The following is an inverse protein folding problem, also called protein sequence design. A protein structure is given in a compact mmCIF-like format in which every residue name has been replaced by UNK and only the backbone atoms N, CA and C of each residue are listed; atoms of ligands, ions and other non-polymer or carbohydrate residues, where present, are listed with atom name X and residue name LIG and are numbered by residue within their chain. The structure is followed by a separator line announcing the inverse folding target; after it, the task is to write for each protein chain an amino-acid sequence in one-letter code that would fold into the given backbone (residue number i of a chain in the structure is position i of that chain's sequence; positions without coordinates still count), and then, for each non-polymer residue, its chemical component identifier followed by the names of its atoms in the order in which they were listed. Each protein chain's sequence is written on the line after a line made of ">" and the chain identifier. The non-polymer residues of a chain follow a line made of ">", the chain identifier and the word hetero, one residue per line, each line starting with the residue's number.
data_IF_170029917714
#
_entry.id   IF_170029917714
#
_cell.length_a   1.000
_cell.length_b   1.000
_cell.length_c   1.000
_cell.angle_alpha   90.00
_cell.angle_beta   90.00
_cell.angle_gamma   90.00
#
_symmetry.space_group_name_H-M   'P 1'
#
loop_
_entity.id
_entity.type
_entity.pdbx_description
1 polymer ?
#
# COMPACT_ATOMS: atom_id res chain seq x y z
N UNK A 1 -75.58 7.81 57.92
CA UNK A 1 -75.62 8.68 57.08
C UNK A 1 -73.40 8.67 56.41
N UNK A 2 -73.61 8.03 56.01
CA UNK A 2 -71.99 6.81 55.53
C UNK A 2 -71.67 8.03 54.30
N UNK A 3 -70.36 8.60 54.50
CA UNK A 3 -69.58 9.36 53.56
C UNK A 3 -68.45 8.81 52.38
N UNK A 4 -68.66 7.68 51.90
CA UNK A 4 -68.19 7.06 50.66
C UNK A 4 -66.72 8.17 50.06
N UNK A 5 -65.95 8.41 50.55
CA UNK A 5 -64.60 8.78 49.86
C UNK A 5 -64.05 7.92 49.05
N UNK A 6 -65.07 7.93 47.14
CA UNK A 6 -63.92 7.55 46.31
C UNK A 6 -62.79 8.15 46.26
N UNK A 7 -61.31 7.17 46.19
CA UNK A 7 -60.12 7.96 46.49
C UNK A 7 -60.31 7.26 44.64
N UNK A 8 -60.33 8.40 43.86
CA UNK A 8 -59.21 7.80 42.51
C UNK A 8 -58.38 8.28 42.54
N UNK A 9 -57.76 6.69 42.21
CA UNK A 9 -56.34 6.10 41.95
C UNK A 9 -56.13 7.03 40.40
N UNK A 10 -55.34 8.16 40.15
CA UNK A 10 -55.49 8.33 39.10
C UNK A 10 -53.49 7.56 38.83
N UNK A 11 -54.03 6.23 37.52
CA UNK A 11 -53.09 5.32 37.33
C UNK A 11 -52.06 6.68 36.57
N UNK A 12 -50.94 7.13 36.38
CA UNK A 12 -49.95 7.74 35.84
C UNK A 12 -49.68 6.80 35.18
N UNK A 13 -50.14 6.31 33.95
CA UNK A 13 -49.19 5.31 33.00
C UNK A 13 -48.15 6.66 32.84
N UNK A 14 -46.61 6.51 33.43
CA UNK A 14 -45.73 7.10 32.72
C UNK A 14 -45.17 6.18 31.75
N UNK A 15 -45.40 6.74 30.47
CA UNK A 15 -44.63 6.03 29.28
C UNK A 15 -43.57 6.37 29.36
N UNK A 16 -42.52 5.43 29.87
CA UNK A 16 -41.09 5.05 30.00
C UNK A 16 -40.82 5.02 28.46
N UNK A 17 -40.88 5.91 27.69
CA UNK A 17 -39.87 5.92 26.42
C UNK A 17 -38.53 5.58 26.91
N UNK A 18 -38.35 4.55 26.70
CA UNK A 18 -37.05 3.53 26.74
C UNK A 18 -36.59 4.13 25.18
N UNK A 19 -36.02 5.33 25.06
CA UNK A 19 -34.95 5.62 24.67
C UNK A 19 -33.92 4.23 24.28
N UNK A 20 -33.80 3.24 23.75
CA UNK A 20 -32.90 2.54 23.45
C UNK A 20 -31.84 3.40 22.24
N UNK A 21 -30.91 4.03 22.80
CA UNK A 21 -29.71 4.04 22.00
C UNK A 21 -29.10 2.59 21.59
N UNK A 22 -29.91 2.30 20.34
CA UNK A 22 -28.59 0.86 20.54
C UNK A 22 -27.36 2.14 19.72
N UNK A 23 -26.80 2.16 20.71
CA UNK A 23 -25.27 2.13 20.79
C UNK A 23 -24.99 1.22 19.46
N UNK A 24 -25.11 0.86 18.48
CA UNK A 24 -24.52 -0.05 17.06
C UNK A 24 -22.79 0.39 17.76
N UNK A 25 -22.47 -0.48 18.63
CA UNK A 25 -21.08 -0.63 18.73
C UNK A 25 -20.69 -1.52 17.38
N UNK A 26 -20.09 -0.62 16.33
CA UNK A 26 -19.62 -0.99 15.33
C UNK A 26 -18.38 -1.87 15.49
N UNK A 27 -18.48 -3.07 16.09
CA UNK A 27 -17.37 -4.02 16.10
C UNK A 27 -16.72 -3.86 15.00
N UNK A 28 -15.40 -2.45 15.57
CA UNK A 28 -14.50 -2.37 14.35
C UNK A 28 -13.46 -3.53 14.23
N UNK A 29 -13.96 -3.80 12.87
CA UNK A 29 -12.78 -4.76 12.13
C UNK A 29 -11.77 -4.96 12.36
N UNK A 30 -11.38 -5.20 13.28
CA UNK A 30 -9.84 -5.55 13.64
C UNK A 30 -8.54 -5.04 12.28
N UNK A 31 -9.12 -5.36 11.04
CA UNK A 31 -8.64 -5.02 9.94
C UNK A 31 -9.37 -3.98 9.29
N UNK A 32 -9.73 -3.19 10.18
CA UNK A 32 -9.89 -1.71 9.21
C UNK A 32 -8.88 -0.61 9.58
N UNK A 33 -8.47 -0.13 8.27
CA UNK A 33 -7.52 0.70 8.17
C UNK A 33 -8.05 2.66 8.49
N UNK A 34 -8.06 3.24 9.14
CA UNK A 34 -8.30 4.47 9.24
C UNK A 34 -7.18 5.16 8.66
N UNK A 35 -8.01 5.61 7.50
CA UNK A 35 -7.00 6.74 6.94
C UNK A 35 -6.36 7.89 7.59
N UNK A 36 -5.42 8.05 6.73
CA UNK A 36 -4.50 9.31 7.46
C UNK A 36 -5.54 11.27 7.49
N UNK A 37 -5.58 11.57 8.56
CA UNK A 37 -6.16 12.47 8.59
C UNK A 37 -5.80 13.71 6.86
N UNK A 38 -7.73 14.42 7.25
CA UNK A 38 -7.61 14.78 5.64
C UNK A 38 -6.68 16.04 5.70
N UNK A 39 -6.48 16.68 6.33
CA UNK A 39 -5.61 17.82 6.52
C UNK A 39 -4.21 17.60 7.28
N UNK A 40 -3.53 15.99 7.00
CA UNK A 40 -2.57 15.48 7.56
C UNK A 40 -1.37 15.42 6.55
N UNK A 41 -0.35 16.00 6.29
CA UNK A 41 0.67 15.68 6.00
C UNK A 41 1.06 16.08 4.58
N UNK A 42 -0.17 16.66 3.77
CA UNK A 42 -0.24 17.67 2.64
C UNK A 42 -0.98 18.75 2.59
N UNK A 43 -1.28 19.41 3.70
CA UNK A 43 -2.00 20.45 3.78
C UNK A 43 -3.26 20.50 3.90
N UNK A 44 -4.36 21.43 3.46
CA UNK A 44 -5.61 21.78 3.26
C UNK A 44 -6.55 20.72 1.85
N UNK A 45 -7.45 20.10 2.47
CA UNK A 45 -8.24 19.32 1.18
C UNK A 45 -9.19 19.97 1.12
N UNK A 46 -9.60 20.59 -0.42
CA UNK A 46 -10.50 20.68 -0.79
C UNK A 46 -11.70 19.65 -0.93
N UNK A 47 -12.96 19.95 -0.07
CA UNK A 47 -13.98 19.00 -0.14
C UNK A 47 -15.12 19.35 -1.53
N UNK A 48 -14.80 20.31 -1.97
CA UNK A 48 -15.73 20.04 -2.75
C UNK A 48 -16.00 19.10 -4.47
N UNK A 49 -17.10 19.41 -4.79
CA UNK A 49 -17.17 17.89 -6.22
C UNK A 49 -16.54 18.41 -7.36
N UNK A 50 -15.78 17.32 -8.14
CA UNK A 50 -15.04 17.60 -9.17
C UNK A 50 -15.60 18.12 -10.29
N UNK A 51 -15.05 18.58 -11.12
CA UNK A 51 -15.58 19.41 -12.34
C UNK A 51 -16.09 18.06 -13.18
N UNK A 52 -15.43 16.94 -12.96
CA UNK A 52 -15.71 15.62 -13.94
C UNK A 52 -16.49 14.87 -12.84
N UNK A 53 -17.56 13.77 -13.47
CA UNK A 53 -18.10 12.83 -12.17
C UNK A 53 -16.75 11.97 -11.70
N UNK A 54 -16.98 12.01 -10.66
CA UNK A 54 -15.76 10.72 -9.83
C UNK A 54 -15.85 9.61 -10.64
N UNK A 55 -16.83 8.51 -10.72
CA UNK A 55 -16.38 7.58 -11.57
C UNK A 55 -15.86 7.81 -12.98
N UNK A 56 -15.62 8.66 -13.43
CA UNK A 56 -15.07 8.59 -14.84
C UNK A 56 -14.16 8.95 -14.86
N UNK A 57 -13.11 9.94 -13.77
CA UNK A 57 -11.80 10.52 -13.13
C UNK A 57 -11.23 8.77 -12.68
N UNK A 58 -12.64 7.64 -11.47
CA UNK A 58 -11.71 6.34 -11.14
C UNK A 58 -11.41 5.67 -13.31
N UNK A 59 -12.49 5.49 -13.93
CA UNK A 59 -12.47 4.74 -15.07
C UNK A 59 -10.99 5.40 -15.56
N UNK A 60 -10.63 6.34 -16.02
CA UNK A 60 -9.22 6.98 -16.62
C UNK A 60 -8.56 6.36 -15.59
N UNK A 61 -7.99 6.95 -14.43
CA UNK A 61 -6.77 6.69 -13.77
C UNK A 61 -6.86 4.80 -13.99
N UNK A 62 -7.84 4.23 -13.78
CA UNK A 62 -7.82 2.51 -13.75
C UNK A 62 -7.36 2.11 -14.80
N UNK A 63 -7.31 2.52 -16.28
CA UNK A 63 -6.84 2.50 -17.49
C UNK A 63 -5.13 3.16 -17.82
N UNK A 64 -4.96 4.01 -16.96
CA UNK A 64 -3.82 4.53 -16.83
C UNK A 64 -2.80 3.59 -15.57
N UNK A 65 -3.19 3.18 -14.77
CA UNK A 65 -3.10 2.18 -13.56
C UNK A 65 -2.57 1.05 -14.50
N UNK A 66 -3.35 0.57 -15.47
CA UNK A 66 -3.63 -0.96 -16.13
C UNK A 66 -1.61 -0.32 -17.32
N UNK A 67 -1.73 0.58 -17.47
CA UNK A 67 -0.63 0.86 -18.60
C UNK A 67 0.53 0.85 -17.86
N UNK A 68 0.67 1.23 -16.50
CA UNK A 68 1.59 1.84 -15.46
C UNK A 68 2.18 0.49 -15.32
N UNK A 69 1.26 -0.86 -14.89
CA UNK A 69 1.44 -2.20 -14.47
C UNK A 69 2.25 -2.78 -15.73
N UNK A 70 1.66 -2.56 -16.69
CA UNK A 70 2.43 -3.29 -18.13
C UNK A 70 3.97 -2.83 -18.43
N UNK A 71 4.10 -1.17 -18.29
CA UNK A 71 5.22 -0.91 -18.14
C UNK A 71 6.07 -1.51 -17.74
N UNK A 72 5.52 -1.49 -16.02
CA UNK A 72 6.51 -1.80 -14.97
C UNK A 72 7.27 -3.13 -14.94
N UNK A 73 6.39 -4.14 -15.99
CA UNK A 73 6.61 -5.31 -16.22
C UNK A 73 8.07 -5.40 -17.16
N UNK A 74 8.06 -3.93 -17.82
CA UNK A 74 9.15 -3.95 -18.80
C UNK A 74 10.60 -3.14 -18.48
N UNK A 75 10.35 -2.89 -17.22
CA UNK A 75 11.71 -2.21 -16.46
C UNK A 75 12.16 -2.79 -15.11
N UNK A 76 13.99 -2.95 -15.32
CA UNK A 76 14.65 -3.36 -14.21
C UNK A 76 14.54 -2.17 -13.36
N UNK A 77 14.69 -2.90 -12.00
CA UNK A 77 14.87 -2.20 -11.01
C UNK A 77 16.01 -2.56 -9.93
N UNK A 78 16.03 -2.04 -9.09
CA UNK A 78 16.91 -2.31 -7.65
C UNK A 78 15.64 -1.83 -6.43
N UNK A 79 15.80 -2.89 -5.81
CA UNK A 79 14.94 -2.95 -4.41
C UNK A 79 15.48 -3.34 -3.58
N UNK A 80 15.82 -2.17 -2.52
CA UNK A 80 16.58 -1.97 -1.13
C UNK A 80 15.13 -1.99 -0.10
N UNK A 81 15.40 -3.05 0.64
CA UNK A 81 14.07 -3.54 1.84
C UNK A 81 15.04 -3.28 2.99
N UNK A 82 13.86 -3.31 3.90
CA UNK A 82 14.83 -2.87 5.64
C UNK A 82 13.33 -3.12 6.37
N UNK A 83 13.69 -3.86 7.60
CA UNK A 83 12.29 -4.29 8.98
C UNK A 83 12.74 -3.87 9.68
N UNK A 84 12.92 -3.19 10.61
CA UNK A 84 13.91 -2.67 11.42
C UNK A 84 12.21 -2.78 13.13
N UNK A 85 12.80 -3.47 14.04
CA UNK A 85 12.30 -2.92 15.38
C UNK A 85 13.38 -2.74 16.18
N UNK A 86 12.22 -1.15 16.90
CA UNK A 86 12.75 -0.01 17.51
C UNK A 86 12.52 -0.13 18.98
N UNK A 87 13.29 -0.10 20.38
CA UNK A 87 13.06 -0.19 21.56
C UNK A 87 12.57 1.32 21.80
N UNK A 88 12.32 1.04 23.61
CA UNK A 88 11.77 2.19 24.00
C UNK A 88 12.54 3.42 24.33
N UNK A 89 14.04 3.33 23.78
CA UNK A 89 14.66 4.87 23.76
C UNK A 89 14.43 5.45 22.05
N UNK A 90 13.67 4.83 21.63
CA UNK A 90 13.58 5.10 19.68
C UNK A 90 14.80 4.40 19.22
N UNK A 91 15.62 3.28 19.57
CA UNK A 91 16.98 2.74 18.73
C UNK A 91 16.42 1.39 18.08
N UNK A 92 17.01 1.32 17.45
CA UNK A 92 17.00 0.25 16.57
C UNK A 92 17.65 -1.09 17.43
N UNK A 93 16.83 -1.96 17.78
CA UNK A 93 17.25 -2.89 18.52
C UNK A 93 17.51 -4.51 17.56
N UNK A 94 16.91 -4.33 16.12
CA UNK A 94 17.20 -5.72 15.63
C UNK A 94 16.50 -5.26 14.41
N UNK A 95 17.28 -5.84 12.98
CA UNK A 95 16.95 -5.54 11.85
C UNK A 95 17.03 -6.70 11.20
N UNK A 96 16.01 -6.54 9.48
CA UNK A 96 15.92 -7.13 8.48
C UNK A 96 16.50 -6.96 7.43
N UNK A 97 17.42 -6.95 6.83
CA UNK A 97 17.92 -5.67 5.15
C UNK A 97 17.91 -6.79 4.19
N UNK A 98 17.72 -6.41 2.88
CA UNK A 98 17.92 -6.96 1.66
C UNK A 98 17.80 -6.31 0.38
N UNK A 99 18.95 -6.37 -0.26
CA UNK A 99 19.01 -5.22 -1.82
C UNK A 99 18.62 -6.77 -2.64
N UNK A 100 17.57 -6.42 -3.97
CA UNK A 100 17.49 -7.15 -5.26
C UNK A 100 17.66 -6.48 -6.16
N UNK A 101 18.01 -7.53 -6.99
CA UNK A 101 17.34 -6.77 -8.34
C UNK A 101 16.75 -7.06 -9.34
N UNK A 102 15.82 -6.79 -9.96
CA UNK A 102 14.36 -6.65 -10.62
C UNK A 102 15.14 -7.13 -12.06
N UNK A 103 15.17 -8.00 -12.82
CA UNK A 103 15.84 -8.44 -13.62
C UNK A 103 14.90 -9.29 -14.97
N UNK A 104 15.23 -8.81 -15.91
CA UNK A 104 15.04 -9.99 -17.50
C UNK A 104 16.14 -10.98 -17.57
N UNK A 105 15.66 -12.17 -17.64
CA UNK A 105 16.47 -13.61 -18.05
C UNK A 105 16.59 -13.63 -19.56
N UNK A 106 17.98 -13.91 -20.08
CA UNK A 106 17.79 -14.17 -21.70
C UNK A 106 16.46 -14.24 -22.33
N UNK A 107 15.53 -15.13 -22.01
CA UNK A 107 13.96 -15.52 -22.08
C UNK A 107 13.41 -14.57 -22.11
N UNK A 108 13.60 -13.32 -21.80
CA UNK A 108 12.29 -12.29 -21.46
C UNK A 108 11.63 -12.52 -19.99
N UNK A 109 11.92 -13.31 -19.37
CA UNK A 109 11.18 -13.77 -18.30
C UNK A 109 11.67 -13.33 -17.38
N UNK A 110 10.82 -12.24 -16.38
CA UNK A 110 11.42 -11.06 -15.35
C UNK A 110 11.74 -12.37 -13.73
N UNK A 111 12.60 -11.62 -13.24
CA UNK A 111 13.54 -12.57 -12.01
C UNK A 111 14.00 -11.65 -10.93
N UNK A 112 13.63 -12.15 -10.07
CA UNK A 112 14.55 -11.16 -8.85
C UNK A 112 15.74 -12.23 -8.35
N UNK A 113 17.13 -11.07 -8.24
CA UNK A 113 17.92 -11.92 -7.88
C UNK A 113 18.80 -10.91 -6.60
N UNK A 114 18.84 -11.43 -5.90
CA UNK A 114 19.17 -10.83 -4.19
C UNK A 114 21.07 -11.33 -4.34
N UNK A 115 20.81 -9.54 -4.23
CA UNK A 115 22.28 -9.08 -4.25
C UNK A 115 23.05 -8.93 -3.39
N UNK A 116 22.34 -8.61 -2.11
CA UNK A 116 22.88 -8.49 -0.50
C UNK A 116 21.64 -8.62 0.17
N UNK A 117 21.95 -9.97 1.33
CA UNK A 117 20.97 -10.44 2.34
C UNK A 117 21.79 -10.64 3.34
N UNK A 118 22.48 -10.16 4.76
CA UNK A 118 22.89 -10.34 5.68
C UNK A 118 22.01 -10.98 6.37
N UNK A 119 22.52 -11.74 7.28
CA UNK A 119 21.83 -12.80 8.46
C UNK A 119 21.08 -11.40 9.43
N UNK A 120 19.24 -11.78 9.70
CA UNK A 120 18.56 -11.04 10.12
C UNK A 120 19.34 -10.61 11.61
N UNK A 121 19.04 -9.51 12.22
CA UNK A 121 18.95 -9.37 13.69
C UNK A 121 17.99 -9.35 14.46
N UNK A 122 16.71 -9.25 13.60
CA UNK A 122 15.65 -9.12 14.82
C UNK A 122 15.15 -10.70 15.70
N UNK A 123 14.95 -9.89 16.91
CA UNK A 123 15.02 -10.85 17.64
C UNK A 123 13.50 -11.25 18.37
N UNK A 124 12.67 -10.16 18.37
CA UNK A 124 11.17 -10.13 19.02
C UNK A 124 10.40 -10.77 17.73
N UNK A 125 10.64 -10.53 16.35
CA UNK A 125 9.82 -11.02 15.33
C UNK A 125 10.47 -11.57 14.53
N UNK A 126 9.77 -12.45 13.32
CA UNK A 126 10.74 -13.02 12.33
C UNK A 126 9.79 -12.93 11.15
N UNK A 127 10.52 -12.64 10.30
CA UNK A 127 10.12 -12.34 8.81
C UNK A 127 9.30 -13.99 8.07
N UNK A 128 8.27 -13.62 8.33
CA UNK A 128 7.69 -14.48 7.07
C UNK A 128 7.14 -14.65 5.60
N UNK A 129 7.22 -15.55 5.03
CA UNK A 129 6.84 -15.35 3.34
C UNK A 129 5.39 -14.64 3.01
N UNK A 130 4.58 -14.03 4.06
CA UNK A 130 3.50 -12.91 3.66
C UNK A 130 3.99 -11.41 3.51
N UNK A 131 5.39 -11.34 4.76
CA UNK A 131 5.90 -9.85 4.89
C UNK A 131 7.53 -10.26 3.17
N UNK A 132 7.55 -10.92 3.06
CA UNK A 132 8.47 -11.04 2.10
C UNK A 132 7.60 -10.20 0.37
N UNK A 133 6.31 -11.25 0.18
CA UNK A 133 5.33 -10.88 -0.25
C UNK A 133 4.81 -9.37 -0.61
N UNK A 134 4.61 -8.51 0.36
CA UNK A 134 4.05 -7.58 0.81
C UNK A 134 5.28 -6.44 0.51
N UNK A 135 6.71 -7.02 0.66
CA UNK A 135 7.65 -5.95 0.52
C UNK A 135 8.01 -6.25 -1.61
N UNK A 136 7.30 -7.14 -1.93
CA UNK A 136 7.85 -7.65 -3.41
C UNK A 136 6.85 -6.84 -4.43
N UNK A 137 5.22 -6.89 -3.68
CA UNK A 137 4.40 -6.63 -4.41
C UNK A 137 3.43 -5.48 -3.87
N UNK A 138 2.81 -5.65 -2.84
CA UNK A 138 2.14 -4.84 -1.92
C UNK A 138 1.78 -3.24 -1.96
N UNK A 139 3.52 -3.09 -1.88
CA UNK A 139 3.75 -1.91 -1.68
C UNK A 139 4.08 -1.10 -3.54
N UNK A 140 3.64 -2.01 -4.12
CA UNK A 140 3.76 -1.16 -5.53
C UNK A 140 1.95 -1.42 -6.10
N UNK A 141 1.18 -1.42 -5.26
CA UNK A 141 0.12 -1.11 -5.64
C UNK A 141 -0.10 -0.54 -7.16
N UNK A 142 -1.01 -1.16 -7.69
CA UNK A 142 -1.47 -0.89 -8.51
C UNK A 142 -3.09 -0.83 -8.85
N UNK A 143 -4.32 0.26 -9.00
CA UNK A 143 -5.77 -0.32 -9.25
C UNK A 143 -6.02 -0.37 -10.47
N UNK A 144 -5.41 -1.46 -11.47
CA UNK A 144 -5.81 -1.42 -12.57
C UNK A 144 -7.54 -1.22 -12.96
N UNK A 145 -7.87 -1.42 -14.38
CA UNK A 145 -8.94 -1.53 -15.11
C UNK A 145 -9.78 -3.34 -14.60
N UNK A 146 -9.02 -3.93 -14.29
CA UNK A 146 -9.23 -5.02 -13.70
C UNK A 146 -9.24 -5.49 -12.27
N UNK A 147 -8.44 -4.68 -11.52
CA UNK A 147 -8.38 -4.73 -10.17
C UNK A 147 -9.51 -3.89 -9.44
N UNK A 148 -10.01 -2.59 -9.93
CA UNK A 148 -11.15 -1.91 -9.17
C UNK A 148 -12.36 -2.73 -9.16
N UNK A 149 -12.53 -3.60 -10.12
CA UNK A 149 -13.80 -4.23 -9.68
C UNK A 149 -14.00 -5.02 -8.57
N UNK A 150 -12.61 -5.33 -7.64
CA UNK A 150 -12.97 -5.47 -6.10
C UNK A 150 -13.07 -4.51 -5.55
N UNK A 151 -12.62 -3.47 -5.64
CA UNK A 151 -13.12 -2.08 -4.98
C UNK A 151 -14.07 -1.26 -4.69
N UNK A 152 -14.13 -0.97 -3.47
CA UNK A 152 -14.71 0.33 -3.48
C UNK A 152 -14.34 1.18 -3.29
N UNK A 153 -14.18 2.43 -4.33
CA UNK A 153 -13.57 3.76 -4.50
C UNK A 153 -14.38 4.71 -4.25
N UNK A 154 -14.18 6.04 -3.40
CA UNK A 154 -14.92 6.82 -2.96
C UNK A 154 -13.75 7.90 -2.90
N UNK A 155 -14.22 9.08 -4.44
CA UNK A 155 -13.88 10.46 -3.74
C UNK A 155 -13.96 11.10 -2.67
N UNK A 156 -12.81 11.64 -1.93
CA UNK A 156 -12.64 12.36 -0.90
C UNK A 156 -12.89 13.78 -1.11
N UNK A 157 -12.21 14.22 -1.91
CA UNK A 157 -11.62 16.15 -2.45
C UNK A 157 -10.70 16.07 -3.37
N UNK A 158 -9.83 17.17 -3.54
CA UNK A 158 -8.83 17.38 -4.11
C UNK A 158 -7.86 18.15 -2.76
N UNK A 159 -6.08 17.61 -3.31
CA UNK A 159 -5.39 18.31 -2.23
C UNK A 159 -4.01 17.87 -3.27
N UNK A 160 -3.13 19.12 -2.95
CA UNK A 160 -1.72 19.19 -3.51
C UNK A 160 -0.68 18.03 -2.86
N UNK A 161 -0.45 17.41 -2.97
CA UNK A 161 1.21 16.51 -2.74
C UNK A 161 2.22 17.32 -3.12
N UNK A 162 3.15 18.08 -2.56
CA UNK A 162 4.30 19.45 -3.21
C UNK A 162 3.52 19.72 -3.81
N UNK A 163 4.22 19.84 -5.39
CA UNK A 163 3.22 20.81 -6.21
C UNK A 163 2.49 19.74 -7.44
N UNK A 164 2.04 18.91 -6.62
CA UNK A 164 0.98 18.56 -7.98
C UNK A 164 -0.45 18.24 -7.56
N UNK A 165 -1.16 18.96 -7.98
CA UNK A 165 -2.61 18.51 -7.88
C UNK A 165 -3.41 17.19 -8.12
N UNK A 166 -3.67 17.04 -6.95
CA UNK A 166 -4.43 15.48 -7.08
C UNK A 166 -5.62 15.52 -6.81
N UNK A 167 -6.40 14.18 -7.53
CA UNK A 167 -8.03 13.36 -7.23
C UNK A 167 -7.25 12.78 -5.61
N UNK A 168 -8.00 12.99 -4.71
CA UNK A 168 -8.24 11.92 -3.55
C UNK A 168 -9.41 10.86 -3.47
N UNK A 169 -8.61 9.68 -3.58
CA UNK A 169 -9.94 8.69 -3.01
C UNK A 169 -9.34 8.10 -2.18
N UNK A 170 -10.62 7.59 -1.41
CA UNK A 170 -10.20 6.46 -0.22
C UNK A 170 -10.79 5.03 -0.95
N UNK A 171 -10.16 4.00 -0.52
CA UNK A 171 -10.44 2.28 -1.07
C UNK A 171 -10.25 1.52 -0.36
N UNK A 172 -11.16 0.98 -0.44
CA UNK A 172 -11.07 -0.57 0.35
C UNK A 172 -11.53 -1.97 -0.64
N UNK A 173 -11.49 -2.91 -0.38
CA UNK A 173 -11.41 -4.66 -1.00
C UNK A 173 -12.98 -4.39 -0.70
N UNK A 174 -14.24 -5.08 -1.61
CA UNK A 174 -15.56 -5.22 -1.24
C UNK A 174 -15.58 -6.20 -0.63
N UNK A 175 -14.95 -7.22 -0.45
CA UNK A 175 -15.02 -8.81 -0.19
C UNK A 175 -13.50 -9.07 0.06
N UNK A 176 -13.36 -9.49 1.39
CA UNK A 176 -11.94 -9.89 1.59
C UNK A 176 -11.88 -11.49 1.39
N UNK A 177 -11.13 -11.81 0.41
CA UNK A 177 -11.45 -13.55 0.46
C UNK A 177 -9.87 -13.56 0.55
N UNK A 178 -10.29 -15.29 1.14
CA UNK A 178 -9.25 -16.27 1.54
C UNK A 178 -7.81 -16.25 0.73
N UNK A 179 -7.04 -16.02 0.95
CA UNK A 179 -5.60 -15.70 0.38
C UNK A 179 -5.59 -14.53 -0.17
N UNK A 180 -6.17 -14.06 -0.19
CA UNK A 180 -5.76 -12.76 -1.28
C UNK A 180 -5.96 -11.59 -0.69
N UNK A 181 -4.33 -10.90 -0.43
CA UNK A 181 -3.85 -9.27 0.10
C UNK A 181 -4.88 -8.46 -0.95
N UNK A 182 -5.48 -7.09 -0.06
CA UNK A 182 -6.04 -6.22 -0.61
C UNK A 182 -5.86 -4.67 0.12
N UNK A 183 -5.14 -4.17 -0.76
CA UNK A 183 -4.80 -2.64 -0.28
C UNK A 183 -6.04 -2.24 0.27
N UNK A 184 -6.16 -1.62 1.52
CA UNK A 184 -7.05 -0.57 2.12
C UNK A 184 -6.85 0.54 2.25
N UNK A 185 -6.79 1.57 2.18
CA UNK A 185 -6.25 2.86 2.42
C UNK A 185 -6.62 4.35 1.59
N UNK A 186 -5.97 4.83 1.48
CA UNK A 186 -5.99 6.24 0.38
C UNK A 186 -5.30 6.75 -0.59
N UNK A 187 -5.79 6.63 -2.04
CA UNK A 187 -4.98 7.67 -3.17
C UNK A 187 -4.89 8.71 -3.34
N UNK A 188 -3.45 9.06 -3.67
CA UNK A 188 -3.42 10.30 -4.64
C UNK A 188 -3.25 10.36 -6.07
N UNK A 189 -4.32 10.49 -7.05
CA UNK A 189 -4.04 10.31 -8.24
C UNK A 189 -3.91 12.04 -8.96
N UNK A 190 -2.53 12.25 -9.59
CA UNK A 190 -2.11 13.28 -10.03
C UNK A 190 -3.52 13.61 -11.19
N UNK A 191 -4.49 14.81 -11.13
CA UNK A 191 -5.30 15.14 -11.74
C UNK A 191 -4.76 16.04 -13.30
N UNK A 192 -3.72 15.43 -13.70
CA UNK A 192 -2.93 15.71 -14.89
C UNK A 192 -3.06 14.47 -15.65
N UNK A 193 -2.32 13.67 -15.40
CA UNK A 193 -2.07 12.70 -15.86
C UNK A 193 -2.48 11.34 -15.49
N UNK A 194 -3.29 11.48 -14.36
CA UNK A 194 -4.26 10.29 -14.12
C UNK A 194 -3.79 8.97 -13.64
N UNK A 195 -2.61 9.33 -13.17
CA UNK A 195 -1.59 7.82 -12.32
C UNK A 195 -1.49 8.29 -10.82
N UNK A 196 -1.65 7.06 -9.93
CA UNK A 196 -1.51 7.20 -8.66
C UNK A 196 0.11 7.62 -8.34
N UNK A 197 0.25 9.18 -7.44
CA UNK A 197 1.46 9.69 -6.96
C UNK A 197 1.68 8.88 -5.50
N UNK A 198 0.95 8.69 -4.63
CA UNK A 198 0.79 8.09 -3.64
C UNK A 198 0.01 7.39 -3.03
N UNK A 199 0.26 6.91 -2.29
CA UNK A 199 -0.57 5.49 -1.90
C UNK A 199 -0.34 5.97 -0.21
N UNK A 200 -1.80 5.69 0.67
CA UNK A 200 -1.36 5.56 1.95
C UNK A 200 -2.19 4.46 2.59
N UNK A 201 -1.55 3.17 3.34
CA UNK A 201 -3.18 2.17 3.26
C UNK A 201 -1.99 1.54 3.96
N UNK A 202 -2.75 -0.19 4.41
CA UNK A 202 -2.14 -1.19 4.92
C UNK A 202 -2.53 -2.51 3.86
N UNK A 203 -2.34 -3.56 3.96
CA UNK A 203 -2.50 -4.65 3.17
C UNK A 203 -3.49 -5.70 3.58
N UNK A 204 -4.41 -5.83 3.93
CA UNK A 204 -5.77 -6.43 4.47
C UNK A 204 -5.99 -8.00 3.60
N UNK A 205 -6.45 -8.95 4.37
CA UNK A 205 -7.02 -9.51 5.88
C UNK A 205 -5.04 -9.58 6.49
N UNK A 206 -5.15 -9.26 7.83
CA UNK A 206 -3.87 -9.63 8.57
C UNK A 206 -3.57 -10.68 7.92
N UNK A 207 -2.33 -11.02 7.88
CA UNK A 207 -1.63 -12.45 8.21
C UNK A 207 -1.84 -13.73 9.89
N UNK A 208 -3.27 -13.82 9.98
CA UNK A 208 -3.16 -14.20 11.64
C UNK A 208 -2.96 -15.89 11.48
N UNK A 209 -2.39 -16.58 10.66
CA UNK A 209 -2.35 -17.80 10.51
C UNK A 209 -1.29 -18.68 11.27
N UNK A 210 -1.30 -19.50 12.06
CA UNK A 210 -0.50 -19.82 13.26
C UNK A 210 0.99 -20.20 12.82
N UNK A 211 1.88 -19.60 13.86
CA UNK A 211 2.91 -18.86 14.18
C UNK A 211 3.30 -18.00 12.87
N UNK A 212 2.43 -17.06 12.09
CA UNK A 212 2.18 -16.09 10.99
C UNK A 212 1.72 -14.85 11.81
N UNK A 213 2.71 -13.83 12.02
CA UNK A 213 2.65 -12.39 12.25
C UNK A 213 3.12 -11.47 10.56
N UNK A 214 1.54 -10.76 10.89
CA UNK A 214 2.15 -9.48 10.01
C UNK A 214 2.81 -8.47 10.68
N UNK A 215 3.90 -8.49 9.56
CA UNK A 215 5.10 -7.09 10.24
C UNK A 215 4.54 -6.21 9.88
N UNK A 216 3.62 -5.56 8.78
CA UNK A 216 3.72 -4.61 8.15
C UNK A 216 2.59 -3.87 8.66
N UNK A 217 3.48 -2.64 9.35
CA UNK A 217 2.04 -1.43 9.81
C UNK A 217 1.93 -0.34 8.74
N UNK A 218 1.34 0.20 8.78
CA UNK A 218 0.39 0.93 7.47
C UNK A 218 1.35 1.92 7.14
N UNK A 219 1.73 1.55 5.90
CA UNK A 219 2.48 2.34 4.99
C UNK A 219 2.07 3.52 3.98
N UNK A 220 3.42 4.53 3.35
CA UNK A 220 3.05 5.39 2.60
C UNK A 220 4.02 5.01 1.37
N UNK A 221 3.63 4.80 0.52
CA UNK A 221 4.77 4.48 -1.15
C UNK A 221 4.10 6.54 -1.82
N UNK A 222 5.38 6.41 -2.13
CA UNK A 222 5.65 7.43 -3.04
C UNK A 222 6.04 7.12 -4.21
N UNK A 223 5.67 7.73 -5.35
CA UNK A 223 5.90 7.37 -6.68
C UNK A 223 6.69 8.76 -7.22
N UNK A 224 7.42 8.49 -8.49
CA UNK A 224 8.47 9.55 -9.03
C UNK A 224 8.16 9.13 -10.92
N UNK A 225 7.67 10.11 -11.42
CA UNK A 225 7.48 9.70 -12.96
C UNK A 225 9.38 9.67 -13.72
N UNK A 226 8.93 8.32 -14.32
CA UNK A 226 10.26 7.94 -14.65
C UNK A 226 9.96 8.33 -16.30
N UNK A 227 11.31 8.50 -17.21
CA UNK A 227 11.40 8.81 -18.41
C UNK A 227 10.41 9.25 -18.94
N UNK A 228 9.24 10.69 -17.81
CA UNK A 228 8.79 11.71 -18.85
C UNK A 228 7.27 10.79 -18.76
N UNK A 229 7.02 10.00 -18.39
CA UNK A 229 5.45 8.57 -18.64
C UNK A 229 4.64 8.33 -17.84
N UNK A 230 5.88 7.13 -16.77
CA UNK A 230 5.25 6.73 -15.48
C UNK A 230 5.84 7.10 -14.27
N UNK A 231 4.51 6.94 -13.54
CA UNK A 231 4.55 6.97 -11.59
C UNK A 231 5.34 5.74 -11.41
N UNK A 232 6.50 5.55 -11.33
CA UNK A 232 7.17 4.36 -10.52
C UNK A 232 7.55 4.58 -9.24
N UNK A 233 7.04 3.45 -8.30
CA UNK A 233 7.51 3.76 -6.64
C UNK A 233 9.03 3.80 -6.67
N UNK A 234 9.23 4.75 -5.47
CA UNK A 234 10.58 5.38 -5.49
C UNK A 234 11.05 5.20 -3.91
N UNK A 235 10.04 5.68 -2.67
CA UNK A 235 9.86 5.28 -1.81
C UNK A 235 8.68 4.51 -1.30
N UNK A 236 9.18 4.03 0.15
CA UNK A 236 8.05 2.90 0.71
C UNK A 236 8.75 3.11 2.83
N UNK A 237 7.42 3.85 3.00
CA UNK A 237 7.55 3.65 4.56
C UNK A 237 6.30 3.33 4.94
N UNK A 238 6.76 2.25 6.08
CA UNK A 238 5.97 2.23 7.70
C UNK A 238 6.65 2.34 8.80
N UNK A 239 5.80 2.76 9.32
CA UNK A 239 5.79 2.80 11.22
C UNK A 239 4.98 2.77 11.64
N UNK A 240 4.45 1.71 13.25
CA UNK A 240 3.67 1.73 13.76
C UNK A 240 4.62 0.37 15.29
N UNK A 241 3.12 0.91 16.04
CA UNK A 241 3.38 -0.41 16.91
C UNK A 241 2.04 -1.37 16.33
N UNK A 242 2.96 -2.87 16.50
CA UNK A 242 1.92 -3.69 16.34
C UNK A 242 1.87 -5.06 17.88
N UNK A 243 0.82 -4.90 17.45
CA UNK A 243 0.14 -6.11 18.80
C UNK A 243 0.59 -7.49 18.58
N UNK A 244 1.27 -8.11 19.09
CA UNK A 244 1.39 -9.22 18.88
C UNK A 244 0.84 -10.67 19.75
N UNK A 245 -0.16 -11.53 19.73
CA UNK A 245 -0.61 -12.45 20.35
C UNK A 245 0.03 -12.79 21.11
N UNK A 246 -0.24 -13.75 22.14
CA UNK A 246 0.88 -14.74 23.19
C UNK A 246 0.47 -16.34 22.79
N UNK A 247 1.65 -16.56 22.39
CA UNK A 247 0.93 -18.29 22.39
C UNK A 247 1.59 -19.01 22.90
N UNK A 248 1.66 -20.40 22.82
CA UNK A 248 2.71 -21.70 23.54
C UNK A 248 3.60 -21.20 23.70
N UNK A 249 4.41 -20.60 24.56
CA UNK A 249 5.07 -20.26 25.34
C UNK A 249 6.06 -19.31 24.73
N UNK A 250 5.04 -17.92 24.51
CA UNK A 250 5.54 -16.87 24.12
C UNK A 250 4.23 -15.59 24.61
N UNK A 251 5.14 -14.63 26.00
CA UNK A 251 4.13 -13.48 26.08
C UNK A 251 3.60 -12.91 25.01
N UNK A 252 2.28 -11.83 24.86
CA UNK A 252 1.67 -11.20 24.41
C UNK A 252 2.83 -10.28 24.49
N UNK A 253 3.37 -8.98 23.33
CA UNK A 253 4.25 -8.09 23.11
C UNK A 253 3.51 -6.88 22.55
N UNK A 254 3.98 -6.25 22.15
CA UNK A 254 3.97 -4.81 21.52
C UNK A 254 5.52 -4.68 20.91
N UNK A 255 5.41 -4.33 19.72
CA UNK A 255 6.69 -4.33 18.99
C UNK A 255 6.31 -3.24 18.26
N UNK A 256 7.22 -1.83 18.46
CA UNK A 256 7.78 -0.78 17.10
C UNK A 256 8.28 -1.54 16.06
N UNK A 257 7.61 -1.50 15.04
CA UNK A 257 8.07 -1.65 13.87
C UNK A 257 8.33 -0.83 12.83
N UNK A 258 9.38 -0.25 12.05
CA UNK A 258 9.60 0.54 10.72
C UNK A 258 9.86 -0.20 9.52
N UNK A 259 9.34 -0.07 8.75
CA UNK A 259 9.47 -0.60 7.36
C UNK A 259 9.86 0.64 6.62
N UNK A 260 11.07 0.22 5.40
CA UNK A 260 11.59 0.83 4.79
C UNK A 260 11.95 0.17 3.28
N UNK A 261 11.56 0.87 2.21
CA UNK A 261 11.65 0.54 0.68
C UNK A 261 12.29 1.24 -0.42
N UNK A 262 13.23 0.96 -0.89
CA UNK A 262 13.70 1.80 -2.32
C UNK A 262 13.79 1.24 -3.16
N UNK A 263 13.83 2.21 -4.27
CA UNK A 263 13.40 1.62 -5.65
C UNK A 263 14.20 2.57 -6.22
N UNK A 264 15.21 1.82 -7.04
CA UNK A 264 16.43 3.08 -7.80
C UNK A 264 16.78 2.19 -8.86
N UNK A 265 17.65 2.75 -10.06
CA UNK A 265 18.50 2.23 -10.79
C UNK A 265 17.21 1.95 -12.31
N UNK A 266 15.97 2.56 -12.30
CA UNK A 266 15.32 1.68 -13.39
C UNK A 266 15.48 2.15 -14.64
N UNK A 267 15.55 1.11 -15.40
CA UNK A 267 15.66 0.97 -16.95
C UNK A 267 14.77 -0.10 -17.80
N UNK A 268 14.09 0.95 -18.33
CA UNK A 268 13.80 0.01 -19.44
C UNK A 268 14.30 -1.12 -20.31
N UNK A 269 13.33 -2.37 -20.22
CA UNK A 269 14.28 -3.60 -20.98
C UNK A 269 14.14 -3.66 -22.44
N UNK A 270 15.21 -3.98 -23.41
CA UNK A 270 14.64 -3.72 -24.68
C UNK A 270 15.58 -2.51 -25.24
N UNK A 271 15.42 -1.35 -24.32
CA UNK A 271 15.94 -0.12 -24.79
C UNK A 271 17.38 0.08 -25.56
N UNK A 272 17.58 0.01 -26.62
CA UNK A 272 18.49 0.52 -27.13
C UNK A 272 19.66 1.46 -26.65
N UNK A 273 20.68 1.49 -25.66
CA UNK A 273 21.26 2.30 -25.46
C UNK A 273 22.02 2.74 -26.40
N UNK A 274 21.76 4.43 -27.08
CA UNK A 274 22.83 4.94 -28.02
C UNK A 274 23.99 5.86 -27.11
N UNK A 275 24.73 4.99 -27.20
CA UNK A 275 25.61 5.84 -26.66
C UNK A 275 26.63 7.05 -27.42
N UNK A 276 26.22 8.48 -27.17
CA UNK A 276 26.92 9.36 -27.85
C UNK A 276 27.97 10.04 -27.02
N UNK A 277 29.09 9.71 -27.82
CA UNK A 277 30.06 9.97 -27.26
C UNK A 277 30.54 11.48 -28.26
N UNK A 278 31.22 12.30 -27.44
CA UNK A 278 31.35 13.69 -28.12
C UNK A 278 30.76 14.22 -29.49
N UNK A 279 28.91 14.29 -28.93
CA UNK A 279 27.96 14.29 -29.71
C UNK A 279 27.74 13.54 -31.35
N UNK A 280 28.19 12.52 -31.19
CA UNK A 280 28.43 11.65 -32.54
C UNK A 280 27.60 10.37 -31.78
N UNK A 281 26.74 9.66 -32.33
CA UNK A 281 26.35 8.63 -32.18
C UNK A 281 26.73 7.13 -32.86
N UNK A 282 27.29 6.37 -31.31
CA UNK A 282 28.40 5.31 -31.72
C UNK A 282 26.97 3.91 -31.78
N UNK A 283 27.08 3.40 -33.59
CA UNK A 283 26.38 2.27 -33.23
C UNK A 283 26.95 1.15 -32.54
N UNK A 284 26.23 0.38 -31.64
CA UNK A 284 26.74 -0.69 -31.17
C UNK A 284 27.59 -1.78 -32.00
N UNK A 285 28.61 -2.66 -31.49
CA UNK A 285 29.41 -3.16 -32.07
C UNK A 285 28.56 -4.64 -32.92
N UNK A 286 28.63 -4.70 -34.19
CA UNK A 286 27.62 -5.54 -34.69
C UNK A 286 28.46 -7.23 -33.90
N UNK A 287 26.87 -7.83 -33.87
CA UNK A 287 27.43 -9.21 -33.10
C UNK A 287 28.00 -10.34 -34.35
N UNK A 288 29.21 -10.17 -34.05
CA UNK A 288 30.23 -11.44 -34.81
C UNK A 288 29.47 -12.72 -34.95
N UNK A 289 28.84 -13.03 -36.21
CA UNK A 289 28.12 -14.54 -36.17
C UNK A 289 29.66 -15.43 -35.92
N UNK A 290 29.21 -16.46 -34.26
CA UNK A 290 29.68 -17.44 -33.98
C UNK A 290 30.01 -18.35 -35.35
N UNK A 291 31.55 -18.37 -35.98
CA UNK A 291 31.77 -19.34 -36.53
C UNK A 291 31.74 -20.85 -36.03
N UNK A 292 30.72 -21.47 -36.54
CA UNK A 292 31.01 -22.91 -36.21
C UNK A 292 32.00 -23.45 -36.18
N UNK A 293 32.38 -23.72 -35.41
CA UNK A 293 33.43 -25.47 -35.33
C UNK A 293 32.86 -26.36 -36.18
N UNK A 294 33.43 -26.94 -37.33
CA UNK A 294 33.30 -27.61 -37.78
C UNK A 294 34.80 -28.72 -37.25
N UNK A 295 34.43 -29.52 -36.57
CA UNK A 295 35.06 -30.68 -36.96
C UNK A 295 34.76 -31.71 -35.22
#
# INVERSE_FOLDING_TARGET
>A
MRNEQTVRIRLGIALLVAVTCALAAAAQDKNSFTPMALDSGFGHMDLAAPAVPPEQIIHQFAARESEFQQALNHYTFRRTARVQTIDDDNKVDGEWYEVDDVIFDPNGKRTEKVVYAPGSSLQRVQMSPSDLQDIQRGYSFALTTEEIAHYNVKYVGRQKVDEIDCYVFDVAPKVIEKKMRYLQGRIWVDATDLQIVVTNGRMVPDDTRKNNEDLHPPFMTWRQQVDGHYWFPVYTKGEGILHFSGGSGYMAQDVHIRDTVKYTDYKQFGSTFKIIYDGQEIAPPAEQPNAQQKK
#
